data_IF_122652895601
#
_entry.id   IF_122652895601
#
_cell.length_a   1.000
_cell.length_b   1.000
_cell.length_c   1.000
_cell.angle_alpha   90.00
_cell.angle_beta   90.00
_cell.angle_gamma   90.00
#
_symmetry.space_group_name_H-M   'P 1'
#
loop_
_entity.id
_entity.type
_entity.pdbx_description
1 polymer ?
#
# COMPACT_ATOMS: atom_id res chain seq x y z
N UNK A 1 -61.86 33.46 4.44
CA UNK A 1 -60.72 34.71 4.62
C UNK A 1 -60.20 34.37 6.01
N UNK A 2 -58.94 34.61 5.73
CA UNK A 2 -58.45 34.13 7.23
C UNK A 2 -57.72 32.58 7.57
N UNK A 3 -56.47 32.04 7.44
CA UNK A 3 -56.35 30.79 8.18
C UNK A 3 -55.43 30.96 9.31
N UNK A 4 -55.36 30.67 10.20
CA UNK A 4 -53.84 30.41 10.72
C UNK A 4 -54.04 28.43 11.15
N UNK A 5 -52.94 28.27 10.67
CA UNK A 5 -52.51 26.60 11.43
C UNK A 5 -51.92 26.12 12.44
N UNK A 6 -52.65 25.29 12.94
CA UNK A 6 -51.92 24.10 13.29
C UNK A 6 -50.60 24.30 14.49
N UNK A 7 -51.16 23.95 16.01
CA UNK A 7 -50.13 23.42 16.92
C UNK A 7 -50.12 21.94 16.86
N UNK A 8 -48.74 21.10 16.27
CA UNK A 8 -48.07 20.63 17.30
C UNK A 8 -48.68 18.92 17.21
N UNK A 9 -47.74 17.62 16.48
CA UNK A 9 -47.27 16.56 17.01
C UNK A 9 -47.99 15.14 17.68
N UNK A 10 -47.64 14.37 17.50
CA UNK A 10 -47.00 13.48 16.24
C UNK A 10 -47.69 12.04 16.28
N UNK A 11 -47.38 11.48 15.22
CA UNK A 11 -47.46 10.02 15.14
C UNK A 11 -46.85 9.27 14.24
N UNK A 12 -45.45 8.71 14.27
CA UNK A 12 -44.91 8.40 12.98
C UNK A 12 -43.89 7.33 13.92
N UNK A 13 -45.14 5.75 13.65
CA UNK A 13 -45.06 4.39 14.09
C UNK A 13 -43.81 4.02 13.65
N UNK A 14 -42.74 4.24 13.89
CA UNK A 14 -41.18 3.17 14.34
C UNK A 14 -41.89 2.13 15.51
N UNK A 15 -41.50 1.05 14.37
CA UNK A 15 -41.58 -0.07 15.29
C UNK A 15 -40.57 -0.54 16.22
N UNK A 16 -40.47 -0.62 17.57
CA UNK A 16 -39.36 -0.71 18.74
C UNK A 16 -38.31 -1.55 18.27
N UNK A 17 -37.24 -1.30 17.94
CA UNK A 17 -35.75 -1.89 18.24
C UNK A 17 -35.99 -2.85 19.32
N UNK A 18 -35.99 -4.17 18.70
CA UNK A 18 -36.24 -5.40 19.81
C UNK A 18 -35.27 -5.79 20.91
N UNK A 19 -34.81 -4.23 21.04
CA UNK A 19 -33.88 -4.15 22.26
C UNK A 19 -34.10 -3.44 23.29
N UNK A 20 -35.31 -2.93 23.18
CA UNK A 20 -36.14 -2.18 24.19
C UNK A 20 -36.45 -3.08 25.45
N UNK A 21 -36.34 -4.10 25.40
CA UNK A 21 -36.48 -4.71 26.94
C UNK A 21 -35.55 -5.82 27.53
N UNK A 22 -33.95 -5.03 26.96
CA UNK A 22 -32.72 -5.50 27.41
C UNK A 22 -32.89 -4.64 28.40
N UNK A 23 -31.83 -5.28 29.83
CA UNK A 23 -31.35 -4.30 31.30
C UNK A 23 -30.40 -3.30 30.41
N UNK A 24 -29.81 -2.66 31.14
CA UNK A 24 -28.64 -1.94 30.68
C UNK A 24 -27.40 -2.95 30.86
N UNK A 25 -27.77 -4.18 31.74
CA UNK A 25 -26.52 -4.78 31.73
C UNK A 25 -26.47 -5.73 30.82
N UNK A 26 -27.28 -6.11 30.15
CA UNK A 26 -27.26 -6.92 29.01
C UNK A 26 -26.89 -5.74 27.75
N UNK A 27 -27.32 -4.65 27.69
CA UNK A 27 -27.11 -3.94 26.25
C UNK A 27 -25.70 -3.38 26.64
N UNK A 28 -25.03 -3.38 28.31
CA UNK A 28 -23.61 -2.98 27.71
C UNK A 28 -22.31 -4.28 27.39
N UNK A 29 -23.39 -5.67 27.96
CA UNK A 29 -22.50 -6.93 27.46
C UNK A 29 -22.77 -7.05 26.08
N UNK A 30 -23.88 -6.97 25.06
CA UNK A 30 -24.24 -6.66 23.68
C UNK A 30 -23.34 -5.65 23.17
N UNK A 31 -22.95 -4.33 23.81
CA UNK A 31 -22.28 -3.71 23.12
C UNK A 31 -20.73 -3.82 23.43
N UNK A 32 -20.72 -4.88 24.44
CA UNK A 32 -19.13 -5.47 25.24
C UNK A 32 -19.03 -6.29 23.84
N UNK A 33 -19.97 -7.29 23.32
CA UNK A 33 -19.54 -7.86 22.30
C UNK A 33 -19.69 -7.63 21.06
N UNK A 34 -20.47 -7.19 20.49
CA UNK A 34 -20.22 -6.06 19.23
C UNK A 34 -18.89 -4.97 19.11
N UNK A 35 -18.77 -4.69 19.95
CA UNK A 35 -17.60 -3.86 20.02
C UNK A 35 -16.29 -4.54 20.60
N UNK A 36 -15.95 -6.01 20.69
CA UNK A 36 -15.16 -6.55 21.02
C UNK A 36 -15.10 -7.47 19.70
N UNK A 37 -15.62 -7.59 18.37
CA UNK A 37 -15.42 -8.06 17.48
C UNK A 37 -14.91 -7.09 16.43
N UNK A 38 -14.02 -6.07 16.81
CA UNK A 38 -13.44 -5.06 15.98
C UNK A 38 -12.12 -5.96 15.51
N UNK A 39 -12.50 -6.99 14.35
CA UNK A 39 -11.56 -7.35 13.57
C UNK A 39 -10.20 -6.41 13.60
N UNK A 40 -9.32 -6.85 13.83
CA UNK A 40 -7.94 -6.21 13.80
C UNK A 40 -7.74 -5.81 12.41
N UNK A 41 -7.68 -5.24 11.44
CA UNK A 41 -7.89 -4.81 10.16
C UNK A 41 -6.00 -5.59 10.04
N UNK A 42 -5.83 -6.74 9.13
CA UNK A 42 -5.14 -7.98 9.04
C UNK A 42 -4.86 -8.25 7.21
N UNK A 43 -3.80 -8.59 6.92
CA UNK A 43 -3.30 -9.17 5.72
C UNK A 43 -3.49 -10.41 5.73
N UNK A 44 -4.24 -11.07 4.79
CA UNK A 44 -4.06 -11.98 4.41
C UNK A 44 -3.43 -12.61 2.92
N UNK A 45 -2.73 -13.86 3.18
CA UNK A 45 -2.03 -14.06 1.84
C UNK A 45 -2.61 -15.86 1.60
N UNK A 46 -2.42 -15.12 -0.16
CA UNK A 46 -2.97 -16.30 -1.05
C UNK A 46 -2.41 -16.64 -1.79
N UNK A 47 -2.06 -18.02 -2.17
CA UNK A 47 -1.45 -18.41 -3.41
C UNK A 47 -2.75 -18.95 -4.38
N UNK A 48 -3.02 -18.01 -5.51
CA UNK A 48 -4.30 -18.60 -6.19
C UNK A 48 -3.94 -19.35 -7.33
N UNK A 49 -2.60 -19.54 -7.94
CA UNK A 49 -2.34 -20.07 -8.89
C UNK A 49 -0.71 -20.30 -8.52
N UNK A 50 -0.35 -21.46 -9.54
CA UNK A 50 1.03 -21.62 -9.99
C UNK A 50 0.89 -21.67 -11.56
N UNK A 51 2.12 -21.86 -12.16
CA UNK A 51 2.06 -21.88 -13.83
C UNK A 51 3.40 -22.48 -13.44
N UNK A 52 4.14 -23.38 -14.35
CA UNK A 52 5.60 -23.41 -15.36
C UNK A 52 5.92 -22.01 -16.04
N UNK A 53 6.61 -21.51 -15.88
CA UNK A 53 7.45 -20.17 -16.44
C UNK A 53 8.18 -21.54 -17.49
N UNK A 54 8.61 -21.61 -18.56
CA UNK A 54 9.79 -21.43 -19.77
C UNK A 54 10.37 -20.84 -20.95
N UNK A 55 11.34 -20.28 -20.03
CA UNK A 55 12.21 -19.44 -20.79
C UNK A 55 13.07 -19.82 -21.81
N UNK A 56 13.81 -19.40 -22.78
CA UNK A 56 14.76 -19.73 -24.22
C UNK A 56 16.01 -20.63 -22.45
N UNK A 57 16.53 -20.32 -21.63
CA UNK A 57 17.96 -21.30 -20.62
C UNK A 57 16.99 -21.64 -19.52
N UNK A 58 16.39 -21.04 -19.24
CA UNK A 58 15.39 -21.71 -17.90
C UNK A 58 13.56 -22.06 -17.05
N UNK A 59 13.51 -23.34 -16.60
CA UNK A 59 12.13 -23.50 -16.16
C UNK A 59 11.96 -23.42 -15.09
N UNK A 60 10.90 -22.95 -14.68
CA UNK A 60 10.63 -22.41 -13.33
C UNK A 60 9.11 -22.61 -12.89
N UNK A 61 8.90 -22.31 -11.38
CA UNK A 61 7.82 -21.92 -11.28
C UNK A 61 7.29 -20.82 -10.41
N UNK A 62 6.27 -20.62 -11.35
CA UNK A 62 5.75 -18.64 -10.61
C UNK A 62 4.48 -19.29 -9.72
N UNK A 63 5.10 -18.20 -8.59
CA UNK A 63 3.18 -18.49 -7.66
C UNK A 63 2.88 -17.37 -7.94
N UNK A 64 1.52 -16.58 -8.30
CA UNK A 64 0.34 -16.04 -7.72
C UNK A 64 0.56 -15.95 -6.64
N UNK A 65 0.54 -14.49 -5.99
CA UNK A 65 0.01 -14.36 -4.64
C UNK A 65 -0.95 -13.04 -4.58
N UNK A 66 -1.58 -13.47 -3.70
CA UNK A 66 -2.98 -12.50 -3.79
C UNK A 66 -2.78 -12.04 -2.18
N UNK A 67 -3.12 -10.93 -2.20
CA UNK A 67 -2.83 -9.96 -0.52
C UNK A 67 -4.10 -9.47 -0.73
N UNK A 68 -5.16 -9.59 0.67
CA UNK A 68 -6.31 -9.44 0.70
C UNK A 68 -6.11 -8.60 1.83
N UNK A 69 -7.10 -7.33 2.31
CA UNK A 69 -7.40 -7.41 3.67
C UNK A 69 -8.45 -7.44 4.34
N UNK A 70 -8.28 -7.82 5.70
CA UNK A 70 -9.19 -8.88 6.60
C UNK A 70 -9.83 -7.54 7.09
N UNK A 71 -11.28 -7.63 7.57
CA UNK A 71 -11.69 -6.83 8.70
C UNK A 71 -12.44 -5.47 8.21
N UNK A 72 -12.24 -5.49 6.61
CA UNK A 72 -13.05 -4.74 5.99
C UNK A 72 -13.76 -4.71 4.13
N UNK A 73 -14.25 -4.54 4.12
CA UNK A 73 -14.28 -4.65 2.58
C UNK A 73 -13.57 -4.37 1.64
N UNK A 74 -12.62 -5.28 1.45
CA UNK A 74 -11.13 -5.20 0.33
C UNK A 74 -11.23 -4.75 -1.19
N UNK A 75 -11.80 -3.78 -1.50
CA UNK A 75 -11.89 -3.54 -2.74
C UNK A 75 -10.67 -3.23 -3.70
N UNK A 76 -9.54 -3.12 -3.42
CA UNK A 76 -8.35 -3.69 -4.38
C UNK A 76 -7.30 -4.73 -3.71
N UNK A 77 -7.88 -5.71 -4.11
CA UNK A 77 -7.41 -7.36 -4.00
C UNK A 77 -5.47 -6.62 -4.70
N UNK A 78 -4.69 -7.09 -3.70
CA UNK A 78 -3.24 -6.68 -4.86
C UNK A 78 -2.99 -8.35 -4.92
N UNK A 79 -2.23 -8.39 -6.65
CA UNK A 79 -1.71 -9.53 -7.35
C UNK A 79 -0.21 -9.44 -7.52
N UNK A 80 0.37 -10.22 -7.09
CA UNK A 80 2.11 -10.59 -7.31
C UNK A 80 2.71 -11.32 -7.58
N UNK A 81 3.56 -11.63 -8.19
CA UNK A 81 3.88 -13.13 -8.49
C UNK A 81 5.70 -13.00 -8.23
N UNK A 82 5.77 -13.95 -7.38
CA UNK A 82 6.83 -14.59 -7.11
C UNK A 82 7.66 -16.53 -7.75
N UNK A 83 8.69 -16.72 -7.55
CA UNK A 83 9.34 -17.52 -7.48
C UNK A 83 10.05 -18.21 -6.53
N UNK A 84 10.07 -19.31 -6.57
CA UNK A 84 10.23 -19.98 -5.32
C UNK A 84 12.03 -19.44 -4.56
N UNK A 85 12.78 -19.41 -5.09
CA UNK A 85 13.82 -18.45 -5.27
C UNK A 85 14.26 -17.42 -4.78
N UNK A 86 12.91 -16.72 -5.11
CA UNK A 86 12.68 -15.24 -4.52
C UNK A 86 12.25 -15.61 -2.88
N UNK A 87 11.36 -16.28 -2.59
CA UNK A 87 11.24 -16.98 -1.16
C UNK A 87 12.59 -17.62 -0.44
N UNK A 88 13.35 -18.20 -1.38
CA UNK A 88 14.76 -18.78 -0.63
C UNK A 88 15.61 -17.43 -0.29
N UNK A 89 15.53 -16.44 -0.88
CA UNK A 89 16.32 -15.49 -0.63
C UNK A 89 15.89 -14.11 0.14
N UNK A 90 14.49 -14.41 0.41
CA UNK A 90 13.80 -13.53 1.38
C UNK A 90 14.59 -13.88 2.90
N UNK A 91 14.04 -15.75 3.54
CA UNK A 91 14.52 -16.40 3.90
C UNK A 91 15.85 -16.62 4.57
N UNK A 92 16.67 -15.94 3.55
CA UNK A 92 18.27 -15.70 3.90
C UNK A 92 18.24 -14.17 4.56
N UNK A 93 17.83 -12.87 4.11
CA UNK A 93 17.29 -11.81 4.24
C UNK A 93 17.26 -12.17 6.10
N UNK A 94 15.95 -12.46 6.24
CA UNK A 94 15.25 -12.87 7.78
C UNK A 94 15.93 -13.49 8.22
N UNK A 95 16.90 -14.20 8.06
CA UNK A 95 17.79 -15.48 8.92
C UNK A 95 18.80 -14.90 9.92
N UNK A 96 19.09 -13.72 8.78
CA UNK A 96 20.57 -12.43 9.04
C UNK A 96 20.07 -11.45 10.57
N UNK A 97 19.10 -11.24 10.01
CA UNK A 97 18.29 -10.27 10.89
C UNK A 97 17.37 -10.19 11.99
N UNK A 98 16.93 -11.23 12.15
CA UNK A 98 15.50 -12.05 12.86
C UNK A 98 15.21 -12.93 12.83
N UNK A 99 16.78 -13.72 13.21
CA UNK A 99 17.15 -15.61 13.60
C UNK A 99 16.23 -15.58 14.52
N UNK A 100 16.20 -15.17 15.85
CA UNK A 100 15.47 -15.50 16.85
C UNK A 100 14.06 -15.67 16.56
N UNK A 101 13.43 -14.65 16.09
CA UNK A 101 11.84 -14.17 15.79
C UNK A 101 11.23 -15.47 14.81
N UNK A 102 11.73 -15.50 13.98
CA UNK A 102 11.79 -16.68 13.04
C UNK A 102 12.00 -18.30 13.10
N UNK A 103 12.52 -18.51 14.53
CA UNK A 103 12.84 -20.12 14.48
C UNK A 103 11.94 -20.85 14.81
N UNK A 104 10.62 -20.60 14.50
CA UNK A 104 9.31 -21.73 14.66
C UNK A 104 8.91 -21.47 13.56
N UNK A 105 9.44 -20.50 12.18
CA UNK A 105 8.63 -20.30 11.22
C UNK A 105 9.54 -21.12 10.20
N UNK A 106 8.89 -22.04 10.05
CA UNK A 106 9.46 -23.69 8.71
C UNK A 106 8.88 -22.77 7.26
N UNK A 107 10.24 -22.96 7.09
CA UNK A 107 10.74 -22.56 5.40
C UNK A 107 11.04 -23.99 4.80
N UNK A 108 9.58 -23.94 3.58
CA UNK A 108 9.41 -25.06 2.32
C UNK A 108 11.20 -25.41 2.17
N UNK A 109 11.49 -26.95 2.20
CA UNK A 109 12.65 -27.30 1.47
C UNK A 109 12.37 -27.37 0.04
N UNK A 110 13.78 -26.90 -0.48
CA UNK A 110 14.34 -27.01 -1.67
C UNK A 110 14.63 -28.83 -2.13
N UNK A 111 13.73 -28.84 -3.55
CA UNK A 111 13.71 -30.22 -4.23
C UNK A 111 14.92 -30.30 -5.12
N UNK A 112 15.63 -31.64 -5.32
CA UNK A 112 16.78 -31.43 -6.49
C UNK A 112 15.70 -32.10 -7.93
N UNK A 113 14.53 -32.92 -7.64
CA UNK A 113 14.07 -33.61 -8.19
C UNK A 113 12.42 -33.55 -8.26
N UNK A 114 11.81 -33.68 -8.94
CA UNK A 114 10.18 -33.78 -9.63
C UNK A 114 9.71 -32.24 -9.18
N UNK A 115 10.18 -31.38 -9.00
CA UNK A 115 9.62 -29.89 -8.56
C UNK A 115 8.46 -29.38 -9.52
N UNK A 116 7.95 -30.27 -10.29
CA UNK A 116 7.32 -30.12 -11.79
C UNK A 116 5.85 -30.34 -11.81
N UNK A 117 5.89 -31.48 -10.98
CA UNK A 117 4.68 -32.48 -11.04
C UNK A 117 3.55 -31.91 -9.97
N UNK A 118 2.72 -32.32 -10.31
CA UNK A 118 1.31 -31.03 -9.53
C UNK A 118 0.87 -31.26 -8.41
N UNK A 119 1.58 -32.33 -7.84
CA UNK A 119 1.44 -32.66 -6.37
C UNK A 119 2.31 -31.65 -5.43
N UNK A 120 3.85 -32.02 -6.17
CA UNK A 120 4.84 -31.48 -5.44
C UNK A 120 4.25 -29.48 -5.82
N UNK A 121 3.97 -28.85 -6.90
CA UNK A 121 3.28 -28.06 -6.53
C UNK A 121 2.43 -27.52 -5.88
N UNK A 122 1.27 -27.98 -5.71
CA UNK A 122 -0.01 -28.01 -4.72
C UNK A 122 0.75 -27.66 -3.32
N UNK A 123 1.34 -28.99 -2.88
CA UNK A 123 2.30 -28.84 -1.56
C UNK A 123 2.37 -27.95 -1.23
N UNK A 124 3.51 -27.34 -2.04
CA UNK A 124 4.82 -25.95 -1.81
C UNK A 124 3.93 -24.75 -2.03
N UNK A 125 2.95 -24.97 -2.55
CA UNK A 125 1.59 -23.87 -2.92
C UNK A 125 1.18 -23.41 -1.38
N UNK A 126 0.60 -24.42 -0.81
CA UNK A 126 0.38 -24.61 0.56
C UNK A 126 1.22 -24.16 1.82
N UNK A 127 2.60 -24.63 1.45
CA UNK A 127 3.55 -24.37 2.17
C UNK A 127 4.06 -22.58 2.46
N UNK A 128 4.25 -22.37 1.43
CA UNK A 128 4.45 -21.24 0.66
C UNK A 128 3.91 -19.57 1.43
N UNK A 129 1.88 -20.18 1.50
CA UNK A 129 1.24 -19.55 1.29
C UNK A 129 0.99 -19.20 3.64
N UNK A 130 1.21 -20.36 4.18
CA UNK A 130 1.76 -20.38 5.60
C UNK A 130 2.87 -20.04 5.98
N UNK A 131 3.99 -20.13 5.21
CA UNK A 131 5.42 -19.35 5.59
C UNK A 131 5.07 -17.78 5.44
N UNK A 132 4.13 -17.06 4.46
CA UNK A 132 3.52 -15.77 4.90
C UNK A 132 2.78 -15.94 5.59
N UNK A 133 2.09 -16.33 5.96
CA UNK A 133 1.09 -16.09 7.45
C UNK A 133 1.58 -16.07 8.51
N UNK A 134 3.02 -16.87 8.63
CA UNK A 134 3.82 -16.92 9.57
C UNK A 134 4.74 -15.95 9.95
N UNK A 135 5.17 -15.50 8.93
CA UNK A 135 5.89 -14.42 8.80
C UNK A 135 5.18 -12.72 9.08
N UNK A 136 4.16 -12.94 8.16
CA UNK A 136 3.61 -11.25 8.81
C UNK A 136 2.65 -11.29 9.98
N UNK A 137 2.20 -12.75 10.78
CA UNK A 137 1.88 -12.43 12.64
C UNK A 137 3.20 -12.11 13.17
N UNK A 138 4.31 -12.00 13.01
CA UNK A 138 5.63 -11.25 13.30
C UNK A 138 5.80 -10.10 13.29
N UNK A 139 5.34 -8.97 14.26
CA UNK A 139 5.36 -7.66 13.79
C UNK A 139 6.39 -7.06 13.71
N UNK A 140 7.86 -7.36 13.92
CA UNK A 140 9.39 -6.97 13.65
C UNK A 140 9.15 -7.48 12.15
N UNK A 141 9.42 -8.66 11.82
CA UNK A 141 9.54 -9.22 10.37
C UNK A 141 8.49 -8.04 9.61
N UNK A 142 7.36 -8.33 9.63
CA UNK A 142 5.88 -7.51 9.03
C UNK A 142 6.36 -6.22 8.99
N UNK A 143 7.32 -5.38 9.35
CA UNK A 143 7.35 -4.38 9.55
C UNK A 143 8.54 -3.83 8.57
N UNK A 144 9.48 -4.99 8.39
CA UNK A 144 11.07 -4.88 7.87
C UNK A 144 11.30 -4.83 6.32
N UNK A 145 12.26 -3.85 5.85
CA UNK A 145 12.39 -3.67 4.65
C UNK A 145 12.34 -4.94 3.90
N UNK A 146 12.71 -6.18 4.83
CA UNK A 146 13.53 -7.30 3.75
C UNK A 146 11.74 -7.91 3.51
N UNK A 147 10.77 -7.96 4.42
CA UNK A 147 9.76 -8.72 4.11
C UNK A 147 8.47 -7.48 3.02
N UNK A 148 8.73 -6.09 3.37
CA UNK A 148 8.00 -5.07 2.02
C UNK A 148 8.60 -5.08 0.74
N UNK A 149 10.44 -5.20 0.45
CA UNK A 149 10.80 -5.45 -0.32
C UNK A 149 10.41 -6.64 -1.14
N UNK A 150 10.25 -8.07 -0.88
CA UNK A 150 10.09 -9.19 -0.92
C UNK A 150 8.76 -8.90 -1.98
N UNK A 151 7.62 -8.03 -1.36
CA UNK A 151 6.13 -8.16 -1.99
C UNK A 151 6.00 -6.81 -2.67
N UNK A 152 6.75 -5.57 -3.07
CA UNK A 152 6.94 -5.05 -3.90
C UNK A 152 8.17 -4.75 -4.19
N UNK A 153 9.24 -5.00 -4.33
CA UNK A 153 10.45 -3.99 -4.68
C UNK A 153 10.76 -4.53 -6.46
N UNK A 154 10.20 -5.74 -6.50
CA UNK A 154 10.69 -5.97 -8.19
C UNK A 154 9.24 -4.91 -8.82
N UNK A 155 8.22 -4.81 -8.50
CA UNK A 155 7.42 -4.11 -9.35
C UNK A 155 8.18 -2.71 -9.33
N UNK A 156 7.99 -2.02 -8.37
CA UNK A 156 8.43 -0.63 -8.19
C UNK A 156 10.24 -0.27 -8.70
N UNK A 157 10.75 -1.33 -8.75
CA UNK A 157 11.94 -0.98 -9.85
C UNK A 157 11.90 -1.09 -11.08
N UNK A 158 11.00 -2.18 -11.81
CA UNK A 158 10.28 -1.91 -12.95
C UNK A 158 9.34 -0.81 -13.47
N UNK A 159 8.60 -0.17 -12.30
CA UNK A 159 7.82 1.07 -12.71
C UNK A 159 8.67 2.17 -12.53
N UNK A 160 9.56 2.14 -11.79
CA UNK A 160 10.61 3.46 -12.05
C UNK A 160 12.00 3.33 -13.37
N UNK A 161 12.31 2.17 -13.74
CA UNK A 161 12.53 1.95 -14.61
C UNK A 161 12.01 2.46 -16.43
N UNK A 162 10.80 2.47 -16.09
CA UNK A 162 9.98 3.10 -17.29
C UNK A 162 10.02 4.26 -17.38
N UNK A 163 9.59 4.90 -15.81
CA UNK A 163 9.91 6.44 -15.64
C UNK A 163 10.68 7.09 -16.30
N UNK A 164 12.40 6.32 -16.07
CA UNK A 164 13.47 6.65 -16.51
C UNK A 164 13.58 6.90 -18.01
N UNK A 165 12.81 5.43 -18.60
CA UNK A 165 12.97 5.57 -19.85
C UNK A 165 11.67 6.21 -20.54
N UNK A 166 11.02 7.10 -19.83
CA UNK A 166 9.94 7.97 -20.43
C UNK A 166 8.70 7.21 -20.92
N UNK A 167 8.70 5.50 -20.61
CA UNK A 167 7.96 5.18 -20.32
C UNK A 167 6.76 5.55 -19.46
N UNK A 168 5.88 6.66 -19.24
CA UNK A 168 5.08 6.87 -18.70
C UNK A 168 3.32 6.18 -18.06
N UNK A 169 3.17 5.81 -19.19
CA UNK A 169 2.12 5.35 -19.35
C UNK A 169 2.06 3.79 -18.32
N UNK A 170 2.97 2.83 -19.30
CA UNK A 170 3.65 1.46 -18.41
C UNK A 170 4.37 1.58 -17.06
N UNK A 171 4.45 2.82 -16.65
CA UNK A 171 5.04 2.73 -15.30
C UNK A 171 3.91 3.36 -14.31
N UNK A 172 2.39 3.96 -14.53
CA UNK A 172 2.10 4.24 -14.58
C UNK A 172 0.74 2.82 -14.13
N UNK A 173 1.09 2.13 -15.44
CA UNK A 173 0.15 0.99 -14.94
C UNK A 173 0.21 -0.28 -14.04
N UNK A 174 1.74 -0.40 -13.69
CA UNK A 174 2.62 -0.50 -12.47
C UNK A 174 2.23 -0.44 -11.19
N UNK A 175 2.61 1.19 -11.18
CA UNK A 175 2.64 2.05 -10.21
C UNK A 175 0.90 1.90 -9.41
N UNK A 176 -0.40 2.23 -10.05
CA UNK A 176 -1.48 1.76 -10.22
C UNK A 176 -2.02 0.55 -8.96
N UNK A 177 -1.11 -0.64 -9.44
CA UNK A 177 -1.15 -2.15 -8.53
C UNK A 177 -0.48 -1.98 -7.96
N UNK A 178 0.75 -1.72 -7.49
CA UNK A 178 1.91 -1.77 -6.38
C UNK A 178 1.79 -0.49 -5.22
N UNK A 179 0.69 0.44 -5.33
CA UNK A 179 0.39 1.73 -4.70
C UNK A 179 -0.73 1.35 -3.44
N UNK A 180 -1.34 0.46 -3.78
CA UNK A 180 -2.56 -0.06 -2.93
C UNK A 180 -1.92 -0.77 -2.08
N UNK A 181 -0.72 -2.35 -2.02
CA UNK A 181 0.07 -2.97 -1.79
C UNK A 181 0.61 -1.85 -1.03
N UNK A 182 1.22 -0.99 -1.39
CA UNK A 182 2.06 -0.19 -0.34
C UNK A 182 1.31 0.24 0.99
N UNK A 183 0.33 0.54 0.64
CA UNK A 183 -0.44 1.38 1.61
C UNK A 183 -1.31 0.44 2.76
N UNK A 184 -1.40 -0.51 2.40
CA UNK A 184 -1.52 -2.02 3.40
C UNK A 184 -0.25 -2.53 3.94
N UNK A 185 0.95 -2.52 3.65
CA UNK A 185 2.27 -3.15 4.13
C UNK A 185 2.50 -1.70 5.10
N UNK A 186 2.47 -0.53 4.81
CA UNK A 186 3.14 0.19 5.27
C UNK A 186 2.24 1.18 5.94
N UNK A 187 1.22 1.19 6.62
CA UNK A 187 0.06 1.55 7.36
C UNK A 187 0.80 1.99 8.67
N UNK A 188 1.65 1.56 8.83
CA UNK A 188 3.07 2.27 10.23
C UNK A 188 3.57 3.20 9.91
N UNK A 189 4.20 3.09 8.80
CA UNK A 189 4.95 4.27 8.29
C UNK A 189 5.02 5.00 6.43
N UNK A 190 3.73 5.66 6.71
CA UNK A 190 3.06 6.21 5.76
C UNK A 190 4.36 7.05 4.52
N UNK A 191 5.10 7.61 5.02
CA UNK A 191 6.46 7.94 4.18
C UNK A 191 6.65 7.15 3.61
N UNK A 192 6.96 6.43 3.09
CA UNK A 192 7.49 5.19 2.39
C UNK A 192 6.59 5.06 1.23
N UNK A 193 5.59 5.24 0.77
CA UNK A 193 4.92 5.53 -0.29
C UNK A 193 5.24 6.85 -0.62
N UNK A 194 5.45 7.67 -0.14
CA UNK A 194 5.71 9.25 -0.95
C UNK A 194 6.86 9.16 -2.14
N UNK A 195 7.30 7.96 -2.46
CA UNK A 195 8.52 8.06 -3.63
C UNK A 195 7.33 7.32 -4.94
N UNK A 196 6.84 6.35 -4.27
CA UNK A 196 5.67 5.85 -5.37
C UNK A 196 4.27 6.87 -5.96
N UNK A 197 3.81 7.94 -5.02
CA UNK A 197 2.86 8.99 -5.31
C UNK A 197 3.69 9.75 -6.30
N UNK A 198 5.10 10.60 -5.61
CA UNK A 198 5.33 11.65 -6.54
C UNK A 198 5.78 11.01 -7.80
N UNK A 199 6.35 9.47 -7.85
CA UNK A 199 6.24 8.80 -9.40
C UNK A 199 5.10 8.80 -10.67
N UNK A 200 4.29 8.73 -9.87
CA UNK A 200 2.41 8.74 -10.13
C UNK A 200 2.09 10.11 -10.52
N UNK A 201 2.93 11.22 -10.21
CA UNK A 201 2.44 12.19 -10.24
C UNK A 201 3.22 12.70 -11.25
N UNK A 202 4.31 12.67 -11.06
CA UNK A 202 5.66 12.67 -12.51
C UNK A 202 5.30 12.24 -13.97
N UNK A 203 4.80 10.89 -13.95
CA UNK A 203 3.99 10.10 -14.94
C UNK A 203 2.79 11.03 -15.37
N UNK A 204 2.10 11.24 -14.35
CA UNK A 204 0.66 11.76 -15.19
C UNK A 204 0.84 13.07 -15.47
N UNK A 205 1.54 13.82 -15.27
CA UNK A 205 1.79 15.63 -15.45
C UNK A 205 2.58 15.33 -16.84
N UNK A 206 3.50 14.48 -17.37
CA UNK A 206 4.22 14.42 -18.25
C UNK A 206 3.69 13.35 -19.17
N UNK A 207 2.32 13.08 -19.09
CA UNK A 207 1.45 12.76 -19.72
C UNK A 207 0.39 13.66 -20.42
N UNK A 208 0.34 15.12 -19.65
CA UNK A 208 -0.64 15.95 -19.77
C UNK A 208 -1.79 15.65 -19.13
N UNK A 209 -1.64 14.83 -17.88
CA UNK A 209 -3.00 14.65 -17.10
C UNK A 209 -2.94 15.20 -15.54
N UNK A 210 -3.23 17.02 -15.73
CA UNK A 210 -2.90 17.49 -14.25
C UNK A 210 -3.52 17.45 -13.60
N UNK A 211 -5.05 17.05 -13.51
CA UNK A 211 -6.14 16.78 -12.62
C UNK A 211 -5.24 15.58 -11.37
N UNK A 212 -5.14 14.36 -12.34
CA UNK A 212 -4.55 13.29 -11.64
C UNK A 212 -3.53 13.31 -11.31
N UNK A 213 -2.59 14.01 -11.46
CA UNK A 213 -1.15 14.31 -11.02
C UNK A 213 -1.28 15.15 -9.71
N UNK A 214 -2.07 16.18 -9.67
CA UNK A 214 -2.41 16.89 -8.61
C UNK A 214 -3.27 15.79 -7.42
N UNK A 215 -3.95 15.24 -8.08
CA UNK A 215 -4.49 13.98 -6.85
C UNK A 215 -3.55 13.30 -6.16
N UNK A 216 -2.86 12.80 -7.02
CA UNK A 216 -1.32 11.76 -6.60
C UNK A 216 -0.50 12.76 -5.48
N UNK A 217 -0.47 13.85 -6.15
CA UNK A 217 0.31 14.92 -5.02
C UNK A 217 0.24 15.40 -3.79
N UNK A 218 -2.03 15.54 -3.68
CA UNK A 218 -2.30 15.19 -2.56
C UNK A 218 -2.31 14.47 -1.34
N UNK A 219 -2.14 13.00 -2.25
CA UNK A 219 -2.15 12.00 -1.25
C UNK A 219 -0.81 11.95 -1.05
N UNK A 220 0.33 12.26 -1.86
CA UNK A 220 1.84 12.56 -1.47
C UNK A 220 2.06 13.34 0.01
N UNK A 221 1.39 14.49 -0.53
CA UNK A 221 1.58 15.71 0.80
C UNK A 221 0.96 15.13 2.03
N UNK A 222 0.09 14.26 2.05
CA UNK A 222 -0.91 14.01 3.00
C UNK A 222 0.06 12.73 3.74
N UNK A 223 0.89 12.14 3.38
CA UNK A 223 1.77 11.17 3.56
C UNK A 223 3.12 11.81 4.42
N UNK A 224 3.53 12.98 3.85
CA UNK A 224 4.62 14.05 4.29
C UNK A 224 3.81 14.42 5.80
N UNK A 225 2.74 14.76 5.50
CA UNK A 225 2.16 15.47 7.25
C UNK A 225 2.36 17.22 6.85
N UNK A 226 3.54 17.34 7.84
CA UNK A 226 4.14 18.63 8.41
C UNK A 226 5.56 18.04 8.68
N UNK A 227 5.81 17.02 7.70
CA UNK A 227 7.30 16.98 8.13
C UNK A 227 8.56 17.36 6.78
N UNK A 228 8.59 18.71 6.92
CA UNK A 228 9.03 19.76 6.56
C UNK A 228 10.60 19.47 6.57
N UNK A 229 11.61 18.54 7.20
CA UNK A 229 12.68 17.52 6.86
C UNK A 229 12.86 17.32 5.76
N UNK A 230 11.51 16.35 5.23
CA UNK A 230 11.28 15.11 4.32
C UNK A 230 12.47 15.66 3.01
N UNK A 231 13.25 14.67 2.23
CA UNK A 231 13.84 15.44 0.82
C UNK A 231 12.58 15.60 -0.14
N UNK A 232 11.86 14.93 -0.07
CA UNK A 232 10.52 15.34 -1.57
C UNK A 232 9.75 16.35 -0.81
N UNK A 233 9.92 16.99 0.12
CA UNK A 233 8.71 17.85 0.58
C UNK A 233 8.51 19.49 0.13
N UNK A 234 9.61 19.69 -0.22
CA UNK A 234 9.86 21.22 -0.87
C UNK A 234 9.93 21.26 -2.78
N UNK A 235 10.43 20.16 -2.98
CA UNK A 235 10.19 20.15 -4.41
C UNK A 235 8.70 19.30 -5.18
N UNK A 236 7.99 18.80 -3.64
CA UNK A 236 6.66 18.59 -4.47
C UNK A 236 5.69 19.54 -3.72
N UNK A 237 6.02 20.45 -3.02
CA UNK A 237 5.28 21.93 -2.71
C UNK A 237 5.23 22.59 -4.01
N UNK A 238 6.70 22.87 -4.42
CA UNK A 238 6.94 23.60 -5.74
C UNK A 238 6.21 22.83 -7.18
N UNK A 239 5.99 21.49 -7.39
CA UNK A 239 5.27 21.04 -8.04
C UNK A 239 4.08 20.63 -7.87
N UNK A 240 3.44 20.80 -6.84
CA UNK A 240 1.91 21.38 -6.56
C UNK A 240 1.80 22.43 -6.83
N UNK A 241 1.90 23.78 -6.17
CA UNK A 241 1.96 25.18 -6.73
C UNK A 241 1.73 25.21 -8.10
N UNK A 242 2.36 24.66 -8.71
CA UNK A 242 2.27 25.10 -10.17
C UNK A 242 1.54 24.44 -10.88
N UNK A 243 0.99 22.87 -10.86
CA UNK A 243 -0.16 22.34 -11.21
C UNK A 243 -1.49 23.05 -10.15
N UNK A 244 -1.52 23.72 -9.24
CA UNK A 244 -2.42 24.22 -8.67
C UNK A 244 -2.96 25.23 -9.51
N UNK A 245 -2.00 26.38 -9.75
CA UNK A 245 -2.01 27.27 -10.88
C UNK A 245 -2.84 27.25 -12.35
N UNK A 246 -2.03 26.36 -12.94
CA UNK A 246 -2.55 25.48 -13.80
C UNK A 246 -4.09 24.81 -13.65
N UNK A 247 -4.53 24.44 -12.76
CA UNK A 247 -5.83 24.01 -12.38
C UNK A 247 -6.95 25.21 -11.70
N UNK A 248 -6.29 26.52 -11.58
CA UNK A 248 -7.26 27.13 -11.31
C UNK A 248 -7.60 26.97 -9.78
N UNK A 249 -6.79 26.33 -8.93
CA UNK A 249 -6.62 25.92 -7.71
C UNK A 249 -6.36 26.73 -6.82
N UNK A 250 -6.57 27.09 -5.52
CA UNK A 250 -5.42 27.77 -4.59
C UNK A 250 -3.91 27.27 -4.48
N UNK A 251 -3.40 28.12 -4.90
CA UNK A 251 -1.75 27.95 -4.51
C UNK A 251 -1.10 28.47 -4.19
N UNK A 252 -1.69 29.41 -3.16
CA UNK A 252 -1.09 30.50 -2.23
C UNK A 252 -0.64 29.85 -1.22
N UNK A 253 -1.39 29.12 -0.59
CA UNK A 253 -1.06 28.29 0.66
C UNK A 253 -0.28 26.75 0.53
N UNK A 254 0.01 26.52 -1.20
CA UNK A 254 1.27 26.04 -1.20
C UNK A 254 2.61 26.68 -1.49
N UNK A 255 2.24 27.75 -1.73
CA UNK A 255 3.81 28.35 -1.81
C UNK A 255 4.15 28.97 -0.55
N UNK A 256 3.00 29.52 0.26
CA UNK A 256 3.10 30.09 1.96
C UNK A 256 3.60 29.15 2.55
N UNK A 257 3.75 27.71 2.30
CA UNK A 257 4.33 26.23 3.12
C UNK A 257 5.76 25.98 2.08
N UNK A 258 5.91 26.22 1.46
CA UNK A 258 7.33 26.27 0.30
C UNK A 258 8.05 27.69 1.15
N UNK A 259 8.03 29.14 0.86
CA UNK A 259 8.34 29.85 1.68
C UNK A 259 8.82 29.31 3.09
N UNK A 260 8.27 29.16 3.73
CA UNK A 260 8.72 28.82 5.22
C UNK A 260 9.75 27.92 5.37
N UNK A 261 9.20 26.61 4.00
CA UNK A 261 10.12 25.56 4.86
C UNK A 261 11.62 26.05 4.40
N UNK A 262 11.56 27.10 3.50
CA UNK A 262 13.03 27.75 2.24
C UNK A 262 13.88 28.24 3.33
N UNK A 263 12.92 28.83 4.37
CA UNK A 263 13.35 30.04 5.63
C UNK A 263 14.52 29.33 6.36
N UNK A 264 13.58 28.11 6.82
CA UNK A 264 13.67 27.44 8.14
C UNK A 264 15.38 26.23 7.19
N UNK A 265 14.93 25.81 6.20
CA UNK A 265 16.58 25.05 5.48
C UNK A 265 16.60 25.85 3.89
N UNK A 266 17.55 26.25 4.08
CA UNK A 266 18.19 26.59 2.52
C UNK A 266 18.49 25.60 2.11
N UNK A 267 17.85 25.28 1.25
CA UNK A 267 18.41 23.64 0.03
C UNK A 267 19.41 24.37 -0.77
N UNK A 268 21.23 23.85 -0.27
CA UNK A 268 22.50 23.82 -0.77
C UNK A 268 22.12 23.30 -2.34
N UNK A 269 21.29 22.68 -3.20
CA UNK A 269 21.09 22.27 -4.09
C UNK A 269 19.43 21.56 -4.06
N UNK A 270 18.76 22.89 -4.87
CA UNK A 270 16.91 22.57 -5.06
C UNK A 270 17.10 21.19 -6.27
N UNK A 271 16.79 19.49 -5.72
CA UNK A 271 16.60 18.82 -7.03
C UNK A 271 15.32 19.25 -7.46
N UNK A 272 14.64 19.17 -8.45
CA UNK A 272 13.29 19.13 -8.99
C UNK A 272 12.89 17.53 -8.36
N UNK A 273 11.13 17.84 -8.78
CA UNK A 273 10.42 16.56 -8.09
C UNK A 273 11.26 15.27 -8.89
N UNK A 274 11.15 14.98 -10.56
CA UNK A 274 11.45 14.72 -11.21
C UNK A 274 12.83 14.31 -10.95
N UNK A 275 13.71 14.51 -10.91
CA UNK A 275 15.46 14.59 -10.42
C UNK A 275 15.44 12.98 -9.35
N UNK A 276 14.51 13.90 -8.55
CA UNK A 276 14.11 12.98 -6.98
C UNK A 276 14.01 11.48 -7.59
N UNK A 277 12.89 11.52 -8.40
CA UNK A 277 11.74 10.37 -8.32
C UNK A 277 12.65 9.70 -9.60
N UNK A 278 13.42 9.87 -10.44
CA UNK A 278 14.30 9.25 -11.24
C UNK A 278 15.96 8.72 -10.40
N UNK A 279 16.10 8.94 -9.41
CA UNK A 279 17.26 8.56 -8.50
C UNK A 279 16.63 7.48 -7.58
N UNK A 280 15.08 7.46 -7.74
CA UNK A 280 14.62 6.10 -6.71
C UNK A 280 15.08 4.69 -7.62
N UNK A 281 15.29 3.89 -6.87
CA UNK A 281 15.20 2.04 -7.13
C UNK A 281 17.11 1.89 -8.08
N UNK A 282 17.65 2.74 -7.92
CA UNK A 282 19.05 2.83 -8.93
C UNK A 282 19.83 1.47 -8.64
N UNK A 283 19.84 1.03 -7.34
CA UNK A 283 20.45 0.16 -6.78
C UNK A 283 19.85 -1.15 -6.19
#
# INVERSE_FOLDING_TARGET
MLVLKGAVLPDVHSSPSSNSNMTTRELQEYWRSEKCCWKHVKLLFEIASARIEERRVSKFVMYQIVVIQTGSFDSNKAILERRYSDFERLQKKLLKTFREEIEDVVFPKKLLVGNFTEEMISERKLALKEYLRLLYAIRCVRRSREFIDFLTRPELKEAFGCLRAGQYAKALDILVRVVPLQEKLTSHCPLMLVPSLCAMLVCHRDMERPAEAFAAGERALQCLQARESHRYYAPLLEAMARLAYALGKDFVSLQERLEESQLRKPALRGFTLKELTVQEYLY
#
